data_IF_199028288712
#
_entry.id   IF_199028288712
#
_cell.length_a   1.000
_cell.length_b   1.000
_cell.length_c   1.000
_cell.angle_alpha   90.00
_cell.angle_beta   90.00
_cell.angle_gamma   90.00
#
_symmetry.space_group_name_H-M   'P 1'
#
loop_
_entity.id
_entity.type
_entity.pdbx_description
1 polymer ?
#
# COMPACT_ATOMS: atom_id res chain seq x y z
N UNK A 1 20.44 -10.49 31.24
CA UNK A 1 19.46 -9.97 29.98
C UNK A 1 20.14 -8.62 29.54
N UNK A 2 20.10 -8.47 27.91
CA UNK A 2 20.59 -7.26 27.35
C UNK A 2 20.04 -6.22 27.72
N UNK A 3 20.86 -4.91 27.31
CA UNK A 3 20.68 -3.60 27.79
C UNK A 3 19.21 -3.36 26.30
N UNK A 4 19.52 -3.35 25.87
CA UNK A 4 18.24 -3.36 24.46
C UNK A 4 17.19 -4.08 24.62
N UNK A 5 17.25 -4.92 25.99
CA UNK A 5 15.68 -5.92 25.46
C UNK A 5 15.35 -5.26 27.13
N UNK A 6 15.88 -4.66 27.88
CA UNK A 6 15.28 -4.25 28.98
C UNK A 6 14.69 -2.83 28.63
N UNK A 7 15.32 -2.08 27.55
CA UNK A 7 14.19 -1.03 26.94
C UNK A 7 12.97 -1.05 26.35
N UNK A 8 13.27 -2.32 25.77
CA UNK A 8 11.91 -2.63 24.82
C UNK A 8 10.87 -2.88 25.86
N UNK A 9 11.07 -4.13 27.08
CA UNK A 9 10.40 -4.43 27.93
C UNK A 9 9.99 -3.01 28.62
N UNK A 10 10.70 -2.55 29.42
CA UNK A 10 10.41 -1.07 29.70
C UNK A 10 9.04 -0.43 29.00
N UNK A 11 9.28 -0.17 27.40
CA UNK A 11 8.27 1.11 26.54
C UNK A 11 6.64 -0.12 26.20
N UNK A 12 7.06 -0.84 26.36
CA UNK A 12 6.23 -2.17 26.32
C UNK A 12 5.25 -1.98 27.65
N UNK A 13 5.79 -1.93 29.15
CA UNK A 13 5.16 -2.18 29.98
C UNK A 13 4.71 -0.39 30.46
N UNK A 14 5.26 -0.15 30.31
CA UNK A 14 4.76 1.98 29.98
C UNK A 14 3.50 2.15 29.82
N UNK A 15 3.59 1.83 28.14
CA UNK A 15 2.56 1.28 27.03
C UNK A 15 1.50 0.58 27.92
N UNK A 16 1.46 -0.36 28.37
CA UNK A 16 0.24 -0.98 29.35
C UNK A 16 0.18 -0.56 30.31
N UNK A 17 0.88 0.29 31.47
CA UNK A 17 0.41 0.79 32.60
C UNK A 17 0.03 1.95 32.00
N UNK A 18 0.22 3.01 31.22
CA UNK A 18 -0.61 3.75 30.74
C UNK A 18 -1.67 3.69 30.13
N UNK A 19 -2.56 2.89 29.74
CA UNK A 19 -3.36 2.03 29.14
C UNK A 19 -4.59 1.81 30.33
N UNK A 20 -4.43 1.24 31.32
CA UNK A 20 -4.82 0.38 32.23
C UNK A 20 -5.82 1.22 33.04
N UNK A 21 -5.83 2.53 33.49
CA UNK A 21 -6.77 3.15 34.44
C UNK A 21 -7.99 3.30 33.52
N UNK A 22 -8.12 4.15 32.35
CA UNK A 22 -8.87 4.34 31.68
C UNK A 22 -9.77 3.01 31.21
N UNK A 23 -9.15 1.97 30.42
CA UNK A 23 -9.41 0.50 29.71
C UNK A 23 -10.33 0.02 30.35
N UNK A 24 -10.64 -0.22 32.18
CA UNK A 24 -11.53 -1.33 32.52
C UNK A 24 -13.02 -0.66 32.48
N UNK A 25 -12.87 0.96 32.54
CA UNK A 25 -14.48 1.50 32.32
C UNK A 25 -15.20 1.44 30.81
N UNK A 26 -14.34 1.24 29.88
CA UNK A 26 -14.29 1.38 28.13
C UNK A 26 -14.33 -0.05 28.43
N UNK A 27 -14.35 -1.33 28.92
CA UNK A 27 -14.42 -2.77 28.73
C UNK A 27 -15.79 -2.80 29.71
N UNK A 28 -16.31 -2.33 29.89
CA UNK A 28 -17.42 -3.02 31.01
C UNK A 28 -18.85 -2.45 29.94
N UNK A 29 -18.85 -1.40 29.14
CA UNK A 29 -19.53 -0.91 27.83
C UNK A 29 -19.29 -1.47 26.45
N UNK A 30 -20.21 -2.39 25.66
CA UNK A 30 -20.39 -2.68 24.43
C UNK A 30 -20.21 -2.11 23.51
N UNK A 31 -20.17 -0.77 23.54
CA UNK A 31 -20.02 0.11 22.62
C UNK A 31 -18.69 0.81 22.93
N UNK A 32 -17.73 1.19 23.88
CA UNK A 32 -16.55 1.08 24.06
C UNK A 32 -15.63 0.16 23.79
N UNK A 33 -15.80 -1.39 24.00
CA UNK A 33 -15.18 -2.53 23.12
C UNK A 33 -15.40 -2.40 21.67
N UNK A 34 -16.70 -1.98 21.33
CA UNK A 34 -16.76 -1.69 19.65
C UNK A 34 -15.81 -0.50 19.02
N UNK A 35 -15.52 0.04 19.67
CA UNK A 35 -15.26 1.40 19.46
C UNK A 35 -13.47 1.53 19.44
N UNK A 36 -13.12 0.51 20.60
CA UNK A 36 -11.40 0.14 20.28
C UNK A 36 -11.28 -1.42 19.46
N UNK A 37 -12.17 -2.19 18.92
CA UNK A 37 -12.30 -2.92 17.95
C UNK A 37 -12.06 -2.03 16.35
N UNK A 38 -13.14 -0.99 16.20
CA UNK A 38 -12.72 0.05 15.13
C UNK A 38 -11.04 0.72 15.08
N UNK A 39 -10.85 1.32 16.36
CA UNK A 39 -9.49 1.89 16.51
C UNK A 39 -8.45 1.20 15.52
N UNK A 40 -8.39 -0.22 16.13
CA UNK A 40 -7.34 -1.63 16.48
C UNK A 40 -7.50 -1.83 15.20
N UNK A 41 -8.71 -1.53 14.07
CA UNK A 41 -8.37 -2.25 12.89
C UNK A 41 -8.24 -0.87 11.81
N UNK A 42 -7.99 0.17 12.16
CA UNK A 42 -8.04 1.45 11.45
C UNK A 42 -6.51 1.90 11.58
N UNK A 43 -6.37 1.92 12.65
CA UNK A 43 -4.35 1.49 13.13
C UNK A 43 -3.57 0.66 12.29
N UNK A 44 -4.15 -0.70 12.01
CA UNK A 44 -3.52 -2.14 11.50
C UNK A 44 -3.66 -1.50 9.87
N UNK A 45 -4.75 -1.15 9.52
CA UNK A 45 -4.90 -1.04 7.69
C UNK A 45 -3.90 0.54 7.44
N UNK A 46 -3.70 1.61 8.46
CA UNK A 46 -2.84 2.46 8.22
C UNK A 46 -1.49 2.29 8.17
N UNK A 47 -1.26 1.49 9.23
CA UNK A 47 0.37 0.29 8.82
C UNK A 47 0.93 0.26 7.91
N UNK A 48 -0.60 -0.91 7.01
CA UNK A 48 -0.58 -1.49 5.61
C UNK A 48 -0.73 -1.01 4.77
N UNK A 49 -1.13 0.48 4.77
CA UNK A 49 -0.93 1.85 3.46
C UNK A 49 0.46 2.20 3.34
N UNK A 50 1.05 2.53 5.13
CA UNK A 50 2.25 3.04 5.01
C UNK A 50 2.98 2.56 4.52
N UNK A 51 3.09 1.31 4.81
CA UNK A 51 3.72 -0.05 4.44
C UNK A 51 4.23 0.07 2.55
N UNK A 52 2.85 0.19 2.21
CA UNK A 52 2.88 -0.39 0.82
C UNK A 52 3.62 0.99 0.12
N UNK A 53 3.28 2.01 0.67
CA UNK A 53 3.73 3.95 -0.06
C UNK A 53 5.18 4.25 1.06
N UNK A 54 5.76 3.14 1.09
CA UNK A 54 7.00 3.18 2.11
C UNK A 54 7.06 5.08 2.62
N UNK A 55 6.02 5.27 3.54
CA UNK A 55 5.73 5.79 4.36
C UNK A 55 5.98 5.82 5.61
N UNK A 56 6.54 6.44 6.61
CA UNK A 56 7.15 6.24 8.16
C UNK A 56 6.19 6.84 9.01
N UNK A 57 5.39 6.27 9.58
CA UNK A 57 4.14 7.00 10.90
C UNK A 57 5.03 7.87 12.02
N UNK A 58 4.27 8.38 12.42
CA UNK A 58 5.21 9.67 13.20
C UNK A 58 5.00 8.50 14.79
N UNK A 59 4.13 8.01 15.12
CA UNK A 59 4.38 6.95 16.27
C UNK A 59 4.91 5.64 16.13
N UNK A 60 5.34 5.46 14.86
CA UNK A 60 6.49 4.49 14.50
C UNK A 60 7.65 5.11 14.75
N UNK A 61 7.77 6.40 14.04
CA UNK A 61 9.16 6.91 13.88
C UNK A 61 9.79 7.46 15.45
N UNK A 62 8.69 7.63 16.10
CA UNK A 62 9.02 7.71 17.78
C UNK A 62 9.50 6.68 18.72
N UNK A 63 9.24 5.50 18.13
CA UNK A 63 9.82 4.06 18.83
C UNK A 63 11.54 4.19 18.52
N UNK A 64 12.14 4.95 17.19
CA UNK A 64 13.66 4.95 17.02
C UNK A 64 14.14 5.82 17.74
N UNK A 65 13.37 6.88 18.34
CA UNK A 65 14.11 8.28 18.92
C UNK A 65 14.92 8.57 18.02
N UNK A 66 15.99 9.40 18.06
CA UNK A 66 17.03 10.05 17.13
C UNK A 66 17.35 9.73 16.14
N UNK A 67 17.12 8.48 16.02
CA UNK A 67 17.68 6.99 15.46
C UNK A 67 17.21 7.14 13.87
N UNK A 68 18.19 7.25 13.03
CA UNK A 68 16.96 7.06 11.08
C UNK A 68 17.34 5.45 11.07
N UNK A 69 16.35 4.94 11.60
CA UNK A 69 16.28 3.07 10.66
C UNK A 69 16.72 2.91 9.45
N UNK A 70 17.24 1.92 8.95
CA UNK A 70 16.78 1.12 7.74
C UNK A 70 15.47 1.15 7.08
N UNK A 71 15.36 0.83 5.36
CA UNK A 71 13.95 0.71 5.33
C UNK A 71 13.26 -0.82 5.26
N UNK A 72 14.52 -1.45 5.64
CA UNK A 72 13.72 -2.77 5.96
C UNK A 72 13.59 -2.81 7.51
N UNK A 73 14.50 -2.51 8.10
CA UNK A 73 13.63 -2.25 9.58
C UNK A 73 12.47 -1.77 9.63
N UNK A 74 12.55 -0.41 9.34
CA UNK A 74 11.04 0.46 8.95
C UNK A 74 9.97 -0.82 8.87
N UNK A 75 10.18 -1.56 7.76
CA UNK A 75 8.68 -2.46 7.69
C UNK A 75 8.70 -3.51 8.13
N UNK A 76 10.08 -4.09 8.80
CA UNK A 76 9.71 -4.95 9.82
C UNK A 76 8.86 -4.82 10.85
N UNK A 77 9.28 -3.31 11.70
CA UNK A 77 8.74 -2.75 12.85
C UNK A 77 7.28 -2.59 12.34
N UNK A 78 7.13 -2.09 11.16
CA UNK A 78 5.39 -1.66 10.89
C UNK A 78 4.52 -2.86 10.50
N UNK A 79 5.47 -4.15 10.17
CA UNK A 79 4.56 -5.29 9.85
C UNK A 79 4.53 -6.33 11.41
N UNK A 80 5.16 -5.98 12.22
CA UNK A 80 4.76 -6.50 13.70
C UNK A 80 3.85 -5.74 14.90
N UNK A 81 3.62 -4.30 14.51
CA UNK A 81 2.99 -3.66 14.83
C UNK A 81 1.38 -3.79 14.56
N UNK A 82 1.43 -4.08 13.07
CA UNK A 82 0.01 -4.59 12.72
C UNK A 82 -0.46 -5.74 13.35
N UNK A 83 0.81 -6.79 13.04
CA UNK A 83 -0.01 -7.79 13.75
C UNK A 83 0.11 -7.96 14.95
N UNK A 84 0.17 -7.17 15.99
CA UNK A 84 -0.48 -6.84 17.10
C UNK A 84 -1.47 -5.83 17.45
N UNK A 85 -2.02 -4.89 16.22
CA UNK A 85 -3.38 -4.19 16.52
C UNK A 85 -4.06 -5.46 15.59
N UNK A 86 -3.87 -6.40 15.16
CA UNK A 86 -5.01 -7.39 14.35
C UNK A 86 -4.97 -8.31 15.52
N UNK A 87 -3.91 -8.72 16.08
CA UNK A 87 -4.19 -9.89 17.73
C UNK A 87 -5.34 -8.64 18.99
N UNK A 88 -4.75 -7.49 19.13
CA UNK A 88 -5.85 -6.66 19.73
C UNK A 88 -7.46 -6.91 19.51
N UNK A 89 -7.62 -7.02 18.11
CA UNK A 89 -9.27 -6.76 17.15
C UNK A 89 -9.80 -8.13 17.91
N UNK A 90 -8.73 -9.70 17.77
CA UNK A 90 -9.09 -10.66 18.22
C UNK A 90 -9.58 -11.14 19.79
N UNK A 91 -8.77 -10.12 20.44
CA UNK A 91 -9.06 -9.95 21.97
C UNK A 91 -10.38 -9.45 22.41
N UNK A 92 -10.31 -8.28 21.57
CA UNK A 92 -11.61 -7.20 22.05
C UNK A 92 -12.71 -8.22 21.28
N UNK A 93 -12.75 -8.92 20.09
CA UNK A 93 -13.79 -9.41 19.85
C UNK A 93 -14.28 -10.49 21.21
N UNK A 94 -13.45 -11.22 21.76
CA UNK A 94 -13.43 -12.35 22.51
C UNK A 94 -14.42 -11.66 23.53
N UNK A 95 -13.35 -10.55 24.32
CA UNK A 95 -14.20 -10.14 25.43
C UNK A 95 -15.84 -9.51 25.17
N UNK A 96 -15.91 -9.02 23.60
CA UNK A 96 -17.49 -8.34 23.73
C UNK A 96 -18.39 -9.74 23.54
N UNK A 97 -17.97 -10.78 22.86
CA UNK A 97 -18.47 -12.19 23.05
C UNK A 97 -19.09 -12.34 24.25
N UNK A 98 -17.83 -12.27 25.36
CA UNK A 98 -18.06 -12.77 26.68
C UNK A 98 -18.90 -12.16 27.44
N UNK A 99 -18.75 -10.59 27.35
CA UNK A 99 -19.82 -9.72 27.33
C UNK A 99 -21.11 -10.16 27.56
N UNK A 100 -21.67 -9.95 26.21
CA UNK A 100 -22.74 -10.76 25.25
C UNK A 100 -23.49 -11.80 26.39
N UNK A 101 -23.08 -13.01 26.24
CA UNK A 101 -22.90 -14.13 27.21
C UNK A 101 -23.26 -14.33 28.49
N UNK A 102 -22.49 -13.02 29.28
CA UNK A 102 -22.83 -12.63 30.48
C UNK A 102 -23.82 -11.85 30.64
N UNK A 103 -24.53 -11.08 29.65
CA UNK A 103 -25.48 -10.36 29.68
C UNK A 103 -26.77 -11.17 29.38
N UNK A 104 -26.82 -12.20 27.96
CA UNK A 104 -28.49 -12.12 27.76
C UNK A 104 -27.62 -14.05 27.63
N UNK A 105 -28.88 -14.57 27.49
CA UNK A 105 -29.14 -16.25 27.54
C UNK A 105 -28.29 -16.51 25.80
N UNK A 106 -27.66 -17.62 26.20
CA UNK A 106 -27.16 -17.93 24.35
C UNK A 106 -26.98 -17.69 23.64
N UNK A 107 -28.68 -17.47 22.60
CA UNK A 107 -28.88 -17.55 21.42
C UNK A 107 -29.23 -16.08 21.42
N UNK A 108 -29.91 -15.33 22.18
CA UNK A 108 -30.04 -14.05 22.40
C UNK A 108 -28.32 -12.82 22.19
N UNK A 109 -27.77 -13.78 23.11
CA UNK A 109 -25.84 -13.38 23.36
C UNK A 109 -25.54 -13.44 21.55
N UNK A 110 -25.29 -14.39 20.79
CA UNK A 110 -24.92 -13.84 19.50
C UNK A 110 -25.51 -13.53 18.65
N UNK A 111 -26.84 -13.09 19.09
CA UNK A 111 -27.43 -11.86 17.76
C UNK A 111 -27.14 -10.64 18.44
N UNK A 112 -26.75 -10.66 19.19
CA UNK A 112 -26.42 -8.84 20.24
C UNK A 112 -25.11 -8.77 19.41
N UNK A 113 -23.96 -10.08 19.60
CA UNK A 113 -22.64 -10.32 19.44
C UNK A 113 -22.62 -9.81 17.51
N UNK A 114 -23.26 -10.24 17.26
CA UNK A 114 -23.30 -10.03 15.61
C UNK A 114 -23.84 -8.62 15.39
N UNK A 115 -24.57 -8.07 15.53
CA UNK A 115 -25.02 -6.74 15.65
C UNK A 115 -24.09 -5.68 16.12
N UNK A 116 -23.63 -5.52 17.23
CA UNK A 116 -22.71 -5.38 17.71
C UNK A 116 -21.07 -4.80 16.17
N UNK A 117 -20.58 -6.49 16.11
CA UNK A 117 -19.88 -6.95 15.01
C UNK A 117 -19.90 -5.85 13.65
N UNK A 118 -21.42 -5.65 13.47
CA UNK A 118 -22.08 -5.19 12.17
C UNK A 118 -21.95 -3.48 12.21
N UNK A 119 -22.34 -2.97 13.52
CA UNK A 119 -21.85 -1.64 13.66
C UNK A 119 -20.05 -1.59 13.78
N UNK A 120 -19.83 -2.23 14.43
CA UNK A 120 -17.96 -1.84 14.07
C UNK A 120 -17.68 -1.80 13.22
N UNK A 121 -18.28 -3.05 11.80
CA UNK A 121 -17.67 -3.13 10.33
C UNK A 121 -18.13 -1.64 9.47
N UNK A 122 -19.10 -1.16 10.47
CA UNK A 122 -19.69 0.27 9.45
C UNK A 122 -18.66 1.19 9.61
N UNK A 123 -18.56 1.39 10.93
CA UNK A 123 -17.91 2.79 11.71
C UNK A 123 -16.38 2.16 11.15
N UNK A 124 -15.46 1.54 10.90
CA UNK A 124 -14.67 0.95 10.54
C UNK A 124 -14.34 1.82 9.17
N UNK A 125 -15.47 1.50 7.98
CA UNK A 125 -15.38 1.88 6.93
C UNK A 125 -15.53 3.48 6.53
N UNK A 126 -16.13 3.78 7.84
CA UNK A 126 -16.40 5.58 8.57
C UNK A 126 -15.23 6.20 8.46
N UNK A 127 -14.98 5.42 9.35
CA UNK A 127 -13.29 5.90 10.25
C UNK A 127 -12.24 6.02 9.16
N UNK A 128 -12.06 4.92 8.46
CA UNK A 128 -11.14 4.30 7.78
C UNK A 128 -11.50 5.23 6.13
N UNK A 129 -12.30 5.70 5.74
CA UNK A 129 -12.62 6.87 5.01
C UNK A 129 -12.19 8.11 5.14
N UNK A 130 -12.25 8.63 6.53
CA UNK A 130 -11.52 9.56 7.07
C UNK A 130 -9.78 9.82 7.02
N UNK A 131 -9.64 8.97 7.65
CA UNK A 131 -8.16 8.52 7.53
C UNK A 131 -7.05 8.24 6.18
N UNK A 132 -8.30 7.38 5.12
CA UNK A 132 -7.42 7.49 3.62
C UNK A 132 -7.46 8.56 3.41
N UNK A 133 -8.27 9.80 3.51
CA UNK A 133 -8.13 11.14 3.03
C UNK A 133 -6.75 11.68 3.42
N UNK A 134 -6.49 11.89 4.62
CA UNK A 134 -5.47 12.06 5.44
C UNK A 134 -4.00 11.87 4.82
N UNK A 135 -4.26 10.20 4.94
CA UNK A 135 -2.92 9.71 4.21
C UNK A 135 -2.47 9.19 3.25
N UNK A 136 -3.63 9.76 2.07
CA UNK A 136 -3.04 10.08 0.46
C UNK A 136 -2.23 11.78 0.63
N UNK A 137 -2.64 12.18 1.51
CA UNK A 137 -1.94 13.67 1.02
C UNK A 137 -0.40 13.69 1.65
N UNK A 138 -0.19 12.83 2.81
CA UNK A 138 1.48 12.42 2.87
C UNK A 138 1.89 11.55 1.76
N UNK A 139 1.72 10.86 1.21
CA UNK A 139 1.87 10.14 0.02
C UNK A 139 2.22 11.55 -1.04
N UNK A 140 3.49 11.58 -0.55
CA UNK A 140 4.60 12.35 -1.74
C UNK A 140 4.07 11.73 -3.12
N UNK A 141 3.23 12.74 -3.95
CA UNK A 141 3.44 12.57 -4.91
C UNK A 141 4.68 12.73 -5.58
N UNK A 142 5.23 11.60 -5.91
CA UNK A 142 6.72 11.36 -6.82
C UNK A 142 6.21 12.27 -7.91
N UNK A 143 6.11 13.83 -8.55
CA UNK A 143 6.87 14.13 -9.19
C UNK A 143 7.90 13.30 -9.95
N UNK A 144 7.90 12.35 -11.05
CA UNK A 144 8.64 11.72 -11.52
C UNK A 144 9.77 12.70 -11.88
N UNK A 145 10.79 13.38 -10.47
CA UNK A 145 12.04 14.52 -10.99
C UNK A 145 12.49 13.79 -12.02
N UNK A 146 12.43 13.87 -13.50
CA UNK A 146 13.38 13.50 -14.65
C UNK A 146 14.54 13.79 -13.89
N UNK A 147 15.05 12.40 -13.06
CA UNK A 147 16.06 12.17 -13.12
C UNK A 147 17.11 12.05 -14.06
N UNK A 148 18.07 12.47 -14.58
CA UNK A 148 18.83 12.55 -15.84
C UNK A 148 19.58 11.57 -16.33
N UNK A 149 18.45 10.26 -16.36
CA UNK A 149 19.87 8.98 -16.87
C UNK A 149 19.62 9.08 -18.14
N UNK A 150 19.32 10.13 -18.75
CA UNK A 150 19.58 9.76 -20.64
C UNK A 150 20.98 10.58 -20.43
N UNK A 151 21.66 9.72 -20.82
CA UNK A 151 22.99 9.79 -21.81
C UNK A 151 23.55 10.51 -22.83
N UNK A 152 23.47 11.74 -23.20
CA UNK A 152 23.48 11.96 -24.51
C UNK A 152 25.11 11.85 -24.66
N UNK A 153 25.12 11.46 -26.32
CA UNK A 153 26.75 10.85 -26.58
C UNK A 153 27.38 12.55 -26.68
N UNK A 154 28.50 12.64 -26.90
CA UNK A 154 28.83 14.17 -26.75
C UNK A 154 28.59 14.72 -28.59
N UNK A 155 28.15 16.02 -28.07
CA UNK A 155 28.16 16.74 -29.72
C UNK A 155 26.51 17.09 -29.88
N UNK A 156 25.75 15.71 -29.50
CA UNK A 156 24.11 16.29 -29.82
C UNK A 156 23.39 16.91 -28.29
N UNK A 157 22.61 17.44 -29.29
CA UNK A 157 21.58 18.66 -27.99
C UNK A 157 20.03 18.00 -28.59
N UNK A 158 19.89 17.40 -27.38
CA UNK A 158 18.21 17.06 -27.64
C UNK A 158 17.28 18.29 -27.26
N UNK A 159 16.28 17.96 -27.55
CA UNK A 159 15.27 18.83 -27.22
C UNK A 159 14.47 18.42 -26.06
N UNK A 160 14.13 19.38 -25.37
CA UNK A 160 13.64 19.48 -23.22
C UNK A 160 12.84 18.28 -23.35
N UNK A 161 11.75 18.25 -24.87
CA UNK A 161 10.37 16.99 -24.78
C UNK A 161 10.86 15.85 -24.80
N UNK A 162 12.03 15.64 -25.49
CA UNK A 162 12.43 14.22 -26.04
C UNK A 162 13.10 13.97 -24.56
N UNK A 163 14.49 14.56 -23.81
CA UNK A 163 15.18 14.32 -22.49
C UNK A 163 13.66 13.88 -21.53
N UNK A 164 12.79 14.78 -21.24
CA UNK A 164 11.96 14.45 -20.64
C UNK A 164 10.97 13.16 -20.65
N UNK A 165 10.78 13.29 -22.18
CA UNK A 165 9.95 11.63 -22.14
C UNK A 165 11.14 9.85 -21.98
N UNK A 166 12.75 10.43 -22.37
CA UNK A 166 13.60 9.35 -22.56
C UNK A 166 13.98 9.46 -21.25
N UNK A 167 13.52 10.62 -20.19
CA UNK A 167 14.16 10.54 -18.42
C UNK A 167 13.26 9.80 -17.94
N UNK A 168 11.84 9.85 -18.45
CA UNK A 168 10.91 8.33 -17.41
C UNK A 168 11.67 6.89 -17.54
N UNK A 169 12.40 6.68 -17.99
CA UNK A 169 13.52 5.44 -18.55
C UNK A 169 12.16 4.34 -19.32
N UNK A 170 12.61 3.14 -19.48
CA UNK A 170 12.31 2.34 -19.96
C UNK A 170 11.01 1.79 -19.35
N UNK A 171 11.26 1.93 -18.08
CA UNK A 171 9.52 1.02 -17.55
C UNK A 171 8.34 2.23 -17.88
N UNK A 172 8.36 3.57 -18.25
CA UNK A 172 7.71 4.02 -19.10
C UNK A 172 7.77 4.05 -20.49
N UNK A 173 8.51 3.52 -21.08
CA UNK A 173 8.60 2.74 -22.68
C UNK A 173 6.67 1.95 -22.82
N UNK A 174 5.99 2.80 -23.30
CA UNK A 174 4.85 2.55 -23.63
C UNK A 174 4.40 1.07 -23.05
N UNK A 175 3.52 1.07 -21.52
CA UNK A 175 2.56 0.01 -21.98
C UNK A 175 1.30 0.42 -23.58
N UNK A 176 1.74 -1.10 -24.34
CA UNK A 176 0.75 -0.48 -25.30
C UNK A 176 -0.55 -0.07 -25.14
N UNK A 177 -0.65 0.98 -25.67
CA UNK A 177 -2.42 1.72 -26.01
C UNK A 177 -3.34 0.46 -26.08
N UNK A 178 -3.69 -0.44 -25.62
CA UNK A 178 -4.65 -1.53 -26.10
C UNK A 178 -6.21 -1.37 -25.53
N UNK A 179 -7.15 -1.50 -26.03
CA UNK A 179 -8.49 -1.01 -26.25
C UNK A 179 -8.70 -2.06 -25.06
N UNK A 180 -9.73 -1.95 -23.96
CA UNK A 180 -10.58 -2.77 -23.14
C UNK A 180 -10.51 -4.43 -24.14
N UNK A 181 -11.11 -4.41 -25.36
CA UNK A 181 -11.36 -5.72 -25.72
C UNK A 181 -9.84 -6.61 -26.42
N UNK A 182 -8.31 -5.44 -26.45
CA UNK A 182 -7.49 -6.21 -26.87
C UNK A 182 -6.96 -6.83 -25.30
N UNK A 183 -7.43 -5.84 -24.32
CA UNK A 183 -6.41 -6.38 -23.17
C UNK A 183 -7.42 -8.00 -22.36
N UNK A 184 -8.71 -8.32 -22.69
CA UNK A 184 -9.59 -9.22 -22.90
C UNK A 184 -8.74 -10.16 -23.52
N UNK A 185 -8.54 -10.12 -24.37
CA UNK A 185 -7.68 -11.14 -25.72
C UNK A 185 -6.39 -11.35 -25.35
N UNK A 186 -6.10 -10.37 -24.35
CA UNK A 186 -4.48 -10.73 -24.08
C UNK A 186 -4.79 -11.68 -22.76
N UNK A 187 -6.02 -11.51 -21.66
CA UNK A 187 -5.72 -12.21 -20.76
C UNK A 187 -6.35 -13.41 -21.36
N UNK A 188 -7.21 -14.07 -22.24
CA UNK A 188 -7.82 -15.30 -22.84
C UNK A 188 -6.26 -16.15 -23.79
N UNK A 189 -5.66 -15.00 -24.19
CA UNK A 189 -4.24 -15.98 -25.05
C UNK A 189 -3.46 -16.47 -23.60
N UNK A 190 -3.26 -15.68 -22.24
CA UNK A 190 -2.52 -16.00 -21.89
C UNK A 190 -3.17 -17.72 -21.12
N UNK A 191 -4.57 -17.31 -20.18
CA UNK A 191 -5.27 -18.10 -20.04
C UNK A 191 -5.33 -19.51 -20.92
N UNK A 192 -4.64 -19.27 -21.73
CA UNK A 192 -4.97 -20.63 -23.04
C UNK A 192 -3.45 -21.61 -22.45
N UNK A 193 -2.45 -20.78 -22.44
CA UNK A 193 -1.52 -21.11 -21.97
C UNK A 193 -0.83 -21.94 -21.05
N UNK A 194 -2.01 -21.94 -19.73
CA UNK A 194 -1.26 -22.67 -18.44
C UNK A 194 -2.84 -23.39 -18.53
N UNK A 195 -1.95 -24.71 -17.12
CA UNK A 195 -3.44 -25.80 -17.19
C UNK A 195 -4.37 -25.57 -16.72
N UNK A 196 -5.65 -25.93 -17.44
CA UNK A 196 -7.34 -26.25 -17.49
C UNK A 196 -7.41 -25.48 -16.18
N UNK A 197 -7.10 -26.31 -14.79
CA UNK A 197 -7.60 -25.74 -13.74
C UNK A 197 -7.02 -24.45 -12.96
N UNK A 198 -6.15 -23.81 -13.46
CA UNK A 198 -5.75 -22.59 -13.61
C UNK A 198 -6.52 -21.70 -14.57
N UNK A 199 -6.38 -21.93 -15.66
CA UNK A 199 -7.04 -21.29 -16.45
C UNK A 199 -8.75 -20.29 -16.47
N UNK A 200 -9.66 -20.64 -15.57
CA UNK A 200 -10.62 -19.81 -15.45
C UNK A 200 -10.25 -19.04 -14.25
N UNK A 201 -9.31 -19.10 -13.21
CA UNK A 201 -9.02 -18.40 -12.55
C UNK A 201 -8.10 -17.01 -12.90
N UNK A 202 -7.21 -17.12 -13.56
CA UNK A 202 -6.72 -16.26 -14.56
C UNK A 202 -7.01 -15.54 -15.46
N UNK A 203 -8.33 -15.87 -16.04
CA UNK A 203 -9.77 -15.10 -16.77
C UNK A 203 -10.72 -14.28 -15.89
N UNK A 204 -10.94 -15.25 -14.25
CA UNK A 204 -11.28 -13.95 -13.76
C UNK A 204 -10.73 -12.79 -12.84
N UNK A 205 -9.05 -13.25 -12.59
CA UNK A 205 -8.73 -12.38 -11.99
C UNK A 205 -7.85 -11.14 -13.08
N UNK A 206 -7.71 -12.09 -14.17
CA UNK A 206 -7.04 -11.20 -14.88
C UNK A 206 -8.11 -9.74 -15.76
N UNK A 207 -10.06 -10.45 -15.81
CA UNK A 207 -11.08 -9.57 -15.89
C UNK A 207 -11.06 -8.32 -14.47
N UNK A 208 -10.90 -8.91 -13.63
CA UNK A 208 -10.95 -7.88 -12.14
C UNK A 208 -9.99 -6.63 -12.03
N UNK A 209 -8.99 -8.04 -12.60
CA UNK A 209 -7.70 -6.26 -12.83
C UNK A 209 -8.15 -5.21 -13.59
N UNK A 210 -8.74 -5.83 -15.05
CA UNK A 210 -8.84 -4.44 -16.00
C UNK A 210 -9.96 -3.69 -15.38
N UNK A 211 -10.97 -4.23 -14.42
CA UNK A 211 -11.75 -3.06 -13.86
C UNK A 211 -11.61 -1.96 -13.10
N UNK A 212 -9.63 -2.34 -12.42
CA UNK A 212 -9.32 -1.62 -11.83
C UNK A 212 -8.32 -0.54 -12.53
N UNK A 213 -7.99 -0.79 -13.79
CA UNK A 213 -7.30 -0.27 -14.61
C UNK A 213 -7.93 1.25 -14.87
N UNK A 214 -7.46 1.84 -14.87
CA UNK A 214 -7.96 3.69 -14.78
C UNK A 214 -6.67 3.64 -16.25
N UNK A 215 -7.64 4.32 -17.61
CA UNK A 215 -6.63 4.75 -18.76
C UNK A 215 -5.61 5.82 -18.12
N UNK A 216 -4.21 5.51 -19.03
CA UNK A 216 -3.57 6.46 -18.37
C UNK A 216 -3.94 8.24 -18.44
N UNK A 217 -3.54 8.61 -17.41
CA UNK A 217 -3.58 9.74 -17.06
C UNK A 217 -3.52 10.87 -18.60
N UNK A 218 -2.35 10.39 -18.92
CA UNK A 218 -1.41 11.59 -19.63
C UNK A 218 -0.68 10.78 -20.69
N UNK A 219 -1.54 11.07 -21.96
CA UNK A 219 -0.51 10.81 -23.40
C UNK A 219 0.99 11.28 -23.77
N UNK A 220 1.81 10.99 -23.23
CA UNK A 220 3.87 11.35 -23.53
C UNK A 220 3.29 11.02 -24.87
N UNK A 221 4.06 12.54 -25.39
CA UNK A 221 3.75 12.71 -27.04
C UNK A 221 5.16 11.41 -27.81
N UNK A 222 5.14 10.80 -27.74
CA UNK A 222 5.91 9.39 -28.26
C UNK A 222 6.13 9.60 -29.70
N UNK A 223 5.15 9.74 -30.32
CA UNK A 223 4.81 9.79 -31.66
C UNK A 223 5.99 10.98 -32.47
N UNK A 224 5.75 12.02 -31.37
CA UNK A 224 6.76 13.43 -32.17
C UNK A 224 8.04 13.07 -31.28
N UNK A 225 8.33 12.26 -30.22
CA UNK A 225 9.95 11.99 -29.77
C UNK A 225 10.33 10.97 -30.91
N UNK A 226 9.76 9.82 -31.19
CA UNK A 226 10.10 8.88 -32.82
C UNK A 226 10.27 9.55 -33.98
N UNK A 227 9.25 10.50 -34.38
CA UNK A 227 9.76 11.25 -34.99
C UNK A 227 10.88 11.93 -35.32
N UNK A 228 11.06 13.02 -34.58
CA UNK A 228 12.06 13.92 -33.91
C UNK A 228 13.66 13.33 -34.51
N UNK A 229 13.63 11.57 -33.63
CA UNK A 229 14.69 10.64 -33.37
C UNK A 229 14.78 10.09 -35.01
N UNK A 230 14.43 9.18 -35.12
CA UNK A 230 13.99 9.36 -37.06
C UNK A 230 14.48 10.03 -37.78
N UNK A 231 14.51 11.44 -37.67
CA UNK A 231 14.67 12.72 -38.24
C UNK A 231 16.13 12.67 -38.51
N UNK A 232 16.65 12.72 -36.90
CA UNK A 232 18.02 12.89 -37.45
C UNK A 232 18.87 11.90 -36.84
N UNK A 233 19.01 10.92 -37.59
CA UNK A 233 19.35 9.89 -37.28
C UNK A 233 19.72 9.13 -36.03
N UNK A 234 18.96 9.41 -35.54
CA UNK A 234 19.27 9.08 -33.88
C UNK A 234 18.35 7.75 -33.44
N UNK A 235 19.42 6.59 -32.68
CA UNK A 235 19.05 5.37 -32.05
C UNK A 235 18.98 5.39 -30.81
N UNK A 236 17.66 4.63 -30.05
CA UNK A 236 17.96 4.39 -28.21
C UNK A 236 18.60 3.47 -28.21
N UNK A 237 20.18 3.54 -27.68
CA UNK A 237 20.32 1.89 -26.98
C UNK A 237 20.49 1.83 -25.79
N UNK A 238 19.47 0.43 -25.52
CA UNK A 238 19.86 0.15 -24.23
C UNK A 238 21.12 -0.63 -23.96
N UNK A 239 20.93 0.11 -22.42
CA UNK A 239 22.50 -0.03 -21.97
C UNK A 239 22.09 -1.95 -21.20
N UNK A 240 23.17 -2.11 -21.55
CA UNK A 240 23.08 -3.40 -20.99
C UNK A 240 23.53 -2.96 -19.26
N UNK A 241 22.80 -3.81 -18.56
CA UNK A 241 23.16 -4.18 -16.92
C UNK A 241 22.96 -2.72 -15.95
N UNK A 242 23.09 -1.52 -16.10
CA UNK A 242 23.36 -0.34 -15.36
C UNK A 242 21.77 0.65 -15.50
N UNK A 243 21.42 0.62 -15.91
CA UNK A 243 20.08 1.76 -16.31
C UNK A 243 20.47 3.07 -17.12
N UNK A 244 21.57 3.19 -17.66
CA UNK A 244 21.99 4.56 -18.55
C UNK A 244 20.92 4.15 -19.80
N UNK A 245 21.29 5.33 -20.64
CA UNK A 245 20.54 4.98 -21.99
C UNK A 245 22.30 6.22 -23.03
N UNK A 246 22.71 5.48 -23.88
CA UNK A 246 23.64 6.33 -24.95
C UNK A 246 22.81 6.81 -26.58
N UNK A 247 23.18 7.42 -27.23
CA UNK A 247 22.87 8.12 -28.62
C UNK A 247 24.26 7.59 -29.46
N UNK A 248 24.00 7.41 -30.17
CA UNK A 248 25.15 6.90 -31.41
C UNK A 248 24.19 7.90 -32.92
N UNK A 249 25.35 8.39 -33.78
CA UNK A 249 25.21 8.56 -34.86
C UNK A 249 25.09 7.13 -35.56
#
# INVERSE_FOLDING_TARGET
MQPYQQAQIATLIDFISRSTGSFVHVLRDPSGVVALIVNAVCKARTLSFSIRNKILPEDVRALFGGCTPSDGHRTRIMKIQRSEWLRQVRLFRAYLRAQMHRTYESYAAEIHFRKHLRLADQMIEFHWKLQLRLLRDLVDKVRVSATSNVHVAEGICLPDFVLEVLGLGPKFAVQPQKNKPELVSIVRQVSKRVPEDQATRIINEGVDALKLCRPPCRSLPLKRVETYLTQHALSVLPVDKEGGRYFSQ
#
